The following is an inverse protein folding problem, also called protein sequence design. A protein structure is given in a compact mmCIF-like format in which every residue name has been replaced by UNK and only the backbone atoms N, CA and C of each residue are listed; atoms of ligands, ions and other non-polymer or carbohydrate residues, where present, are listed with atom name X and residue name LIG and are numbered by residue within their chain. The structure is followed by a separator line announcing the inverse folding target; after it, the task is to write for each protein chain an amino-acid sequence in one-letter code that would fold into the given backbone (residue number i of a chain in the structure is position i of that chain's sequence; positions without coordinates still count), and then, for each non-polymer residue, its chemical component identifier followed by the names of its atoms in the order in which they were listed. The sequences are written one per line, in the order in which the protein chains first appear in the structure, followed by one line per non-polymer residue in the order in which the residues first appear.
data_IF_306144739363
#
_entry.id   IF_306144739363
#
_cell.length_a   1.000
_cell.length_b   1.000
_cell.length_c   1.000
_cell.angle_alpha   90.00
_cell.angle_beta   90.00
_cell.angle_gamma   90.00
#
_symmetry.space_group_name_H-M   'P 1'
#
loop_
_entity.id
_entity.type
_entity.pdbx_description
1 polymer ?
#
# COMPACT_ATOMS: atom_id res chain seq x y z
N UNK A 1 37.50 29.71 4.42
CA UNK A 1 36.24 30.15 3.58
C UNK A 1 35.17 28.91 3.98
N UNK A 2 34.02 29.63 4.56
CA UNK A 2 33.08 28.67 5.02
C UNK A 2 32.11 28.71 3.93
N UNK A 3 32.07 27.63 3.09
CA UNK A 3 30.74 27.45 1.69
C UNK A 3 29.48 27.40 2.62
N UNK A 4 28.65 28.41 2.45
CA UNK A 4 26.72 28.50 3.02
C UNK A 4 26.57 27.30 1.64
N UNK A 5 26.53 26.32 1.94
CA UNK A 5 25.93 25.35 0.99
C UNK A 5 24.63 25.96 1.20
N UNK A 6 23.87 26.27 0.54
CA UNK A 6 22.31 26.75 0.41
C UNK A 6 21.25 25.90 0.17
N UNK A 7 21.09 25.22 1.19
CA UNK A 7 19.81 24.40 1.13
C UNK A 7 18.61 24.78 0.37
N UNK A 8 19.10 23.64 -0.82
CA UNK A 8 17.53 23.82 -2.03
C UNK A 8 16.40 23.50 -0.90
N UNK A 9 15.40 24.16 -1.33
CA UNK A 9 14.04 23.43 -0.60
C UNK A 9 13.52 22.43 -1.32
N UNK A 10 13.48 21.08 -1.02
CA UNK A 10 12.78 20.58 -1.91
C UNK A 10 11.40 20.54 -2.38
N UNK A 11 11.15 20.66 -3.29
CA UNK A 11 9.35 21.13 -3.89
C UNK A 11 9.28 19.72 -4.36
N UNK A 12 7.75 19.22 -4.02
CA UNK A 12 7.26 18.05 -4.04
C UNK A 12 6.54 18.01 -5.46
N UNK A 13 6.97 17.20 -6.53
CA UNK A 13 6.16 16.97 -7.66
C UNK A 13 4.90 16.33 -7.69
N UNK A 14 3.94 17.32 -6.93
CA UNK A 14 2.48 16.72 -6.61
C UNK A 14 1.71 16.41 -7.81
N UNK A 15 1.84 16.88 -8.74
CA UNK A 15 1.26 16.11 -10.52
C UNK A 15 2.05 14.36 -10.32
N UNK A 16 3.19 14.26 -10.47
CA UNK A 16 3.78 12.76 -10.48
C UNK A 16 3.39 12.17 -8.80
N UNK A 17 3.31 12.31 -7.58
CA UNK A 17 2.30 11.96 -6.67
C UNK A 17 1.06 11.64 -6.47
N UNK A 18 0.12 12.60 -7.20
CA UNK A 18 -1.26 12.09 -7.68
C UNK A 18 -1.16 11.15 -8.80
N UNK A 19 -0.61 11.03 -9.57
CA UNK A 19 -0.69 10.20 -10.42
C UNK A 19 -0.28 8.53 -10.23
N UNK A 20 0.90 8.69 -9.30
CA UNK A 20 1.37 7.14 -8.77
C UNK A 20 -0.17 6.84 -7.67
N UNK A 21 -1.02 7.75 -6.71
CA UNK A 21 -1.79 7.58 -6.20
C UNK A 21 -3.54 7.14 -7.31
N UNK A 22 -3.46 8.01 -8.07
CA UNK A 22 -4.69 7.40 -9.24
C UNK A 22 -4.27 5.40 -9.55
N UNK A 23 -2.84 5.78 -10.03
CA UNK A 23 -2.68 4.30 -10.08
C UNK A 23 -2.83 2.69 -9.26
N UNK A 24 -2.47 3.41 -7.82
CA UNK A 24 -2.32 3.13 -6.53
C UNK A 24 -3.61 2.50 -6.81
N UNK A 25 -4.60 3.67 -6.50
CA UNK A 25 -6.16 3.10 -6.48
C UNK A 25 -6.87 2.04 -7.41
N UNK A 26 -6.62 2.28 -8.83
CA UNK A 26 -7.21 1.04 -9.83
C UNK A 26 -6.85 -0.06 -9.88
N UNK A 27 -5.25 -0.36 -9.11
CA UNK A 27 -5.00 -1.66 -8.94
C UNK A 27 -5.29 -1.80 -7.21
N UNK A 28 -5.69 -1.18 -6.29
CA UNK A 28 -6.13 -1.75 -5.06
C UNK A 28 -7.60 -2.39 -5.60
N UNK A 29 -8.56 -1.63 -5.68
CA UNK A 29 -10.14 -1.87 -6.45
C UNK A 29 -10.16 -3.23 -7.21
N UNK A 30 -8.88 -3.34 -8.10
CA UNK A 30 -9.05 -5.07 -8.79
C UNK A 30 -8.49 -6.06 -8.04
N UNK A 31 -7.82 -6.06 -6.33
CA UNK A 31 -7.50 -6.67 -5.15
C UNK A 31 -9.07 -6.84 -4.20
N UNK A 32 -9.91 -6.11 -4.17
CA UNK A 32 -10.64 -6.13 -3.11
C UNK A 32 -11.43 -7.25 -3.22
N UNK A 33 -11.73 -7.40 -2.23
CA UNK A 33 -13.05 -8.49 -1.89
C UNK A 33 -13.99 -8.10 -2.54
N UNK A 34 -15.01 -9.44 -2.69
CA UNK A 34 -16.16 -8.39 -3.17
C UNK A 34 -17.42 -7.93 -2.62
N UNK A 35 -17.50 -8.19 -1.06
CA UNK A 35 -17.89 -7.48 -0.31
C UNK A 35 -16.90 -6.30 0.13
N UNK A 36 -17.60 -5.25 0.68
CA UNK A 36 -16.22 -4.31 1.15
C UNK A 36 -16.74 -3.92 2.66
N UNK A 37 -17.23 -5.16 3.29
CA UNK A 37 -17.33 -4.89 5.10
C UNK A 37 -15.91 -4.67 5.54
N UNK A 38 -16.50 -4.38 6.91
CA UNK A 38 -14.77 -4.36 7.71
C UNK A 38 -14.32 -5.86 8.29
N UNK A 39 -13.66 -6.14 7.77
CA UNK A 39 -13.26 -7.78 8.28
C UNK A 39 -12.95 -8.39 6.95
N UNK A 40 -13.47 -8.23 6.30
CA UNK A 40 -13.43 -8.72 5.17
C UNK A 40 -12.28 -8.84 4.34
N UNK A 41 -11.43 -10.08 3.62
CA UNK A 41 -9.89 -10.36 3.45
C UNK A 41 -9.90 -10.84 1.78
N UNK A 42 -9.03 -10.59 1.53
CA UNK A 42 -9.05 -11.31 -0.28
C UNK A 42 -7.47 -11.57 0.22
N UNK A 43 -7.27 -13.19 -0.32
CA UNK A 43 -6.18 -13.70 -0.48
C UNK A 43 -5.54 -13.57 -1.77
N UNK A 44 -4.02 -13.50 -1.69
CA UNK A 44 -3.66 -13.74 -3.27
C UNK A 44 -2.28 -14.68 -3.17
N UNK A 45 -2.55 -15.21 -3.72
CA UNK A 45 -0.87 -16.24 -3.49
C UNK A 45 -0.24 -15.73 -4.96
N UNK A 46 1.17 -15.62 -4.59
CA UNK A 46 1.98 -15.56 -5.77
C UNK A 46 3.17 -16.39 -5.27
N UNK A 47 3.47 -17.01 -6.37
CA UNK A 47 4.45 -18.76 -6.04
C UNK A 47 4.65 -19.39 -4.53
N UNK A 48 5.48 -18.35 -4.14
CA UNK A 48 6.14 -18.91 -2.42
C UNK A 48 5.07 -18.04 -1.79
N UNK A 49 4.72 -16.48 -2.06
CA UNK A 49 4.41 -15.85 -0.94
C UNK A 49 2.71 -15.61 -0.89
N UNK A 50 2.41 -15.13 0.18
CA UNK A 50 0.60 -15.13 0.24
C UNK A 50 0.62 -13.75 0.88
N UNK A 51 0.06 -13.17 -0.01
CA UNK A 51 -0.37 -11.38 0.85
C UNK A 51 -1.93 -11.31 1.19
N UNK A 52 -2.29 -10.94 1.47
CA UNK A 52 -3.61 -10.56 2.35
C UNK A 52 -4.02 -8.75 2.44
N UNK A 53 -4.76 -8.72 1.57
CA UNK A 53 -5.89 -7.20 1.59
C UNK A 53 -6.84 -7.23 2.74
N UNK A 54 -6.94 -7.17 3.58
CA UNK A 54 -7.89 -6.88 4.95
C UNK A 54 -8.55 -5.30 4.84
N UNK A 55 -10.02 -5.25 4.71
CA UNK A 55 -10.77 -3.88 5.22
C UNK A 55 -10.76 -3.55 6.36
N UNK A 56 -10.46 -2.85 7.07
CA UNK A 56 -10.00 -2.20 8.49
C UNK A 56 -11.12 -1.52 8.90
N UNK A 57 -10.80 -0.20 8.24
CA UNK A 57 -12.36 0.59 8.52
C UNK A 57 -13.22 1.29 6.59
N UNK A 58 -14.52 1.42 7.33
CA UNK A 58 -15.43 1.81 5.79
C UNK A 58 -15.87 3.15 6.38
N UNK A 59 -16.16 3.86 5.25
CA UNK A 59 -16.89 5.16 5.60
C UNK A 59 -17.52 5.77 4.22
N UNK A 60 -18.69 6.37 4.34
CA UNK A 60 -19.27 6.60 2.67
C UNK A 60 -17.97 6.74 1.87
N UNK A 61 -17.09 7.95 2.06
CA UNK A 61 -16.80 7.92 0.41
C UNK A 61 -14.83 7.35 1.35
N UNK A 62 -14.06 6.78 2.04
CA UNK A 62 -13.32 6.24 2.22
C UNK A 62 -12.70 5.09 2.86
N UNK A 63 -12.19 4.04 2.30
CA UNK A 63 -12.52 2.90 2.82
C UNK A 63 -10.58 2.64 3.13
N UNK A 64 -10.04 2.34 4.25
CA UNK A 64 -8.90 2.04 5.38
C UNK A 64 -8.61 0.18 5.24
N UNK A 65 -7.77 -0.17 4.11
CA UNK A 65 -7.11 -1.24 4.17
C UNK A 65 -5.77 -1.52 4.87
N UNK A 66 -5.17 -2.83 5.39
CA UNK A 66 -4.22 -3.57 5.92
C UNK A 66 -3.79 -4.30 4.16
N UNK A 67 -2.59 -3.75 3.73
CA UNK A 67 -2.14 -4.90 2.85
C UNK A 67 -0.79 -5.36 3.49
N UNK A 68 -0.76 -6.53 3.35
CA UNK A 68 0.60 -7.78 4.33
C UNK A 68 0.90 -8.59 3.68
N UNK A 69 2.09 -9.31 3.52
CA UNK A 69 2.23 -10.78 3.50
C UNK A 69 2.39 -11.19 4.59
N UNK A 70 1.43 -12.62 4.22
CA UNK A 70 1.11 -13.47 5.27
C UNK A 70 2.13 -14.62 5.74
N UNK A 71 2.81 -15.11 4.67
CA UNK A 71 3.85 -16.16 4.66
C UNK A 71 5.14 -15.51 4.00
N UNK A 72 5.93 -15.99 5.30
CA UNK A 72 7.40 -15.95 5.04
C UNK A 72 7.93 -17.06 5.82
N UNK A 73 8.90 -18.20 4.74
CA UNK A 73 9.00 -19.51 5.36
C UNK A 73 10.67 -19.06 6.19
N UNK A 74 10.46 -18.06 6.64
CA UNK A 74 12.22 -17.61 7.12
C UNK A 74 12.08 -16.65 8.19
N UNK A 75 12.21 -17.88 9.22
CA UNK A 75 12.96 -17.55 10.63
C UNK A 75 13.73 -16.07 10.85
N UNK A 76 13.06 -15.39 11.63
CA UNK A 76 13.63 -13.74 11.84
C UNK A 76 13.51 -12.54 11.03
N UNK A 77 12.17 -13.21 9.84
CA UNK A 77 12.01 -12.03 8.67
C UNK A 77 10.42 -11.61 9.49
N UNK A 78 10.87 -10.10 9.30
CA UNK A 78 9.41 -9.25 9.32
C UNK A 78 8.53 -9.07 8.02
N UNK A 79 7.49 -9.40 8.29
CA UNK A 79 6.57 -9.20 7.31
C UNK A 79 6.06 -7.96 6.62
N UNK A 80 6.18 -7.97 5.62
CA UNK A 80 5.84 -6.33 5.33
C UNK A 80 5.03 -5.85 5.62
N UNK A 81 4.17 -4.61 5.96
CA UNK A 81 2.74 -4.46 5.88
C UNK A 81 2.50 -2.77 5.79
N UNK A 82 1.46 -2.71 4.73
CA UNK A 82 1.23 -1.26 4.85
C UNK A 82 -0.13 -0.77 4.96
N UNK A 83 -0.40 0.34 5.89
CA UNK A 83 -2.13 0.70 5.64
C UNK A 83 -2.01 1.66 4.56
N UNK A 84 -3.27 1.90 4.06
CA UNK A 84 -3.90 2.58 2.49
C UNK A 84 -5.11 2.62 2.77
N UNK A 85 -4.98 3.80 2.70
CA UNK A 85 -6.38 4.52 2.90
C UNK A 85 -6.71 4.72 1.14
N UNK A 86 -8.19 4.67 0.87
CA UNK A 86 -8.57 4.73 -0.13
C UNK A 86 -10.05 5.82 -0.55
N UNK A 87 -9.60 6.68 -1.23
CA UNK A 87 -10.61 7.88 -1.27
C UNK A 87 -11.49 7.71 -3.20
N UNK A 88 -12.25 7.23 -2.66
CA UNK A 88 -13.69 6.43 -3.48
C UNK A 88 -14.11 7.99 -4.57
N UNK A 89 -13.91 8.99 -3.66
CA UNK A 89 -14.44 10.21 -4.47
C UNK A 89 -13.58 11.23 -6.06
N UNK A 90 -12.12 10.98 -4.97
CA UNK A 90 -10.72 11.24 -5.60
C UNK A 90 -10.36 10.17 -6.60
N UNK A 91 -10.79 8.77 -6.50
CA UNK A 91 -10.12 8.20 -7.02
C UNK A 91 -8.65 8.07 -7.08
N UNK A 92 -8.28 7.62 -5.50
CA UNK A 92 -6.92 7.45 -5.02
C UNK A 92 -6.83 6.97 -3.95
N UNK A 93 -5.30 6.42 -3.78
CA UNK A 93 -5.27 5.45 -2.74
C UNK A 93 -3.43 5.56 -2.51
N UNK A 94 -3.14 5.67 -1.30
CA UNK A 94 -2.03 6.52 -0.34
C UNK A 94 -1.77 5.47 0.83
N UNK A 95 -0.63 4.88 0.57
CA UNK A 95 0.04 4.28 2.16
C UNK A 95 -0.34 5.63 3.19
N UNK A 96 -0.70 5.68 4.34
CA UNK A 96 -1.33 5.93 5.42
C UNK A 96 0.57 5.65 6.42
N UNK A 97 0.54 6.50 7.62
CA UNK A 97 1.32 5.50 9.14
C UNK A 97 0.46 4.98 9.41
N UNK A 98 0.98 4.25 10.82
CA UNK A 98 0.06 3.63 11.13
C UNK A 98 -0.06 4.45 12.84
N UNK A 99 0.63 5.01 12.93
CA UNK A 99 0.61 6.73 13.91
C UNK A 99 0.31 7.81 13.40
N UNK A 100 -1.57 8.10 13.48
CA UNK A 100 -1.84 9.67 13.52
C UNK A 100 -1.05 10.53 13.79
N UNK A 101 -0.17 10.44 14.64
CA UNK A 101 1.17 11.21 14.97
C UNK A 101 1.86 11.75 14.29
N UNK A 102 2.72 10.23 14.02
CA UNK A 102 3.61 10.31 13.05
C UNK A 102 3.13 10.16 11.52
N UNK A 103 2.43 11.08 11.03
CA UNK A 103 2.07 11.24 9.59
C UNK A 103 3.25 11.31 8.64
N UNK A 104 3.75 10.59 7.73
CA UNK A 104 4.69 10.64 7.15
C UNK A 104 4.28 11.76 6.26
N UNK A 105 5.30 13.07 6.64
CA UNK A 105 5.18 14.16 5.68
C UNK A 105 5.93 14.12 4.55
N UNK A 106 5.32 14.83 3.75
CA UNK A 106 5.75 14.91 2.06
C UNK A 106 6.82 15.66 1.91
N UNK A 107 7.46 16.59 3.01
CA UNK A 107 8.96 17.25 2.97
C UNK A 107 8.93 17.42 4.46
N UNK A 108 10.55 17.16 4.53
CA UNK A 108 11.01 17.06 5.84
C UNK A 108 11.82 18.26 5.45
N UNK A 109 11.88 19.01 6.92
CA UNK A 109 12.94 20.36 6.46
C UNK A 109 14.30 20.22 6.93
N UNK A 110 15.79 20.61 6.49
CA UNK A 110 16.73 20.46 7.11
C UNK A 110 17.18 21.44 7.78
N UNK A 111 17.94 21.32 9.19
CA UNK A 111 18.37 19.92 9.65
C UNK A 111 17.23 18.76 9.87
N UNK A 112 17.29 17.67 9.64
CA UNK A 112 16.33 16.86 9.73
C UNK A 112 16.65 15.60 11.15
N UNK A 113 16.42 16.30 12.26
CA UNK A 113 16.57 15.19 13.83
C UNK A 113 16.41 13.92 13.35
N UNK A 114 15.00 13.79 12.52
CA UNK A 114 14.89 12.14 12.82
C UNK A 114 14.99 11.70 11.44
N UNK A 115 16.18 12.13 10.22
CA UNK A 115 16.46 11.29 8.97
C UNK A 115 15.89 10.81 7.99
N UNK A 116 14.78 11.50 8.23
CA UNK A 116 13.42 10.82 6.83
C UNK A 116 14.23 11.25 5.69
N UNK A 117 13.45 10.48 4.59
CA UNK A 117 14.26 11.18 3.12
C UNK A 117 13.08 12.22 2.66
N UNK A 118 13.57 13.00 1.82
CA UNK A 118 13.03 14.00 0.90
C UNK A 118 11.67 13.55 0.74
N UNK A 119 11.91 12.45 -0.33
CA UNK A 119 10.74 11.74 -0.57
C UNK A 119 9.93 10.56 -0.47
N UNK A 120 9.86 10.60 1.08
CA UNK A 120 9.52 8.88 1.85
C UNK A 120 8.20 8.82 1.12
N UNK A 121 7.23 9.90 1.29
CA UNK A 121 5.99 9.63 0.57
C UNK A 121 5.87 9.17 -0.70
N UNK A 122 6.28 9.53 -1.40
CA UNK A 122 6.56 9.17 -2.50
C UNK A 122 6.74 7.71 -3.24
N UNK A 123 7.98 7.43 -2.81
CA UNK A 123 8.64 6.14 -2.39
C UNK A 123 7.82 4.85 -1.81
N UNK A 124 7.51 5.17 -0.77
CA UNK A 124 6.53 4.31 -0.42
C UNK A 124 5.30 3.65 -1.03
N UNK A 125 4.37 4.74 -1.44
CA UNK A 125 3.30 5.05 -2.31
C UNK A 125 3.77 3.94 -3.97
N UNK A 126 5.30 4.62 -4.27
CA UNK A 126 5.43 3.87 -5.65
C UNK A 126 5.73 2.79 -5.07
N UNK A 127 6.22 1.92 -4.28
CA UNK A 127 6.44 0.59 -3.69
C UNK A 127 5.39 -0.09 -3.56
N UNK A 128 4.15 0.51 -2.91
CA UNK A 128 2.95 0.19 -3.27
C UNK A 128 2.32 0.11 -4.41
N UNK A 129 2.49 0.85 -5.58
CA UNK A 129 2.69 0.56 -6.82
C UNK A 129 2.84 -0.92 -7.75
N UNK A 130 4.25 -1.16 -7.67
CA UNK A 130 5.19 -1.73 -7.88
C UNK A 130 4.67 -3.45 -7.02
N UNK A 131 4.26 -3.30 -5.82
CA UNK A 131 3.63 -4.36 -5.33
C UNK A 131 2.18 -4.83 -5.47
N UNK A 132 1.06 -4.38 -5.78
CA UNK A 132 0.25 -4.39 -5.81
C UNK A 132 -0.10 -4.85 -7.54
N UNK A 133 1.06 -4.56 -8.25
CA UNK A 133 1.05 -5.06 -9.76
C UNK A 133 1.71 -6.53 -9.92
N UNK A 134 2.83 -6.47 -8.94
CA UNK A 134 3.72 -7.92 -8.84
C UNK A 134 2.35 -9.31 -8.39
N UNK A 135 1.54 -8.35 -7.54
CA UNK A 135 0.56 -9.23 -7.40
C UNK A 135 -0.95 -9.23 -8.27
N UNK A 136 -0.96 -8.42 -9.29
CA UNK A 136 -1.70 -8.92 -10.29
C UNK A 136 -1.23 -9.70 -11.16
N UNK A 137 0.09 -9.00 -11.55
CA UNK A 137 0.37 -9.99 -12.62
C UNK A 137 0.99 -11.29 -12.85
N UNK A 138 1.50 -11.48 -11.42
CA UNK A 138 1.70 -13.47 -11.11
C UNK A 138 0.96 -13.54 -10.38
N UNK A 139 -0.23 -13.06 -9.65
CA UNK A 139 -1.06 -13.89 -8.55
C UNK A 139 -2.15 -14.74 -9.77
N UNK A 140 -2.17 -15.90 -8.46
CA UNK A 140 -3.05 -17.04 -9.24
C UNK A 140 -4.49 -16.73 -8.10
N UNK A 141 -5.57 -17.05 -9.25
CA UNK A 141 -7.06 -17.30 -8.67
C UNK A 141 -6.96 -18.44 -7.60
N UNK A 142 -7.41 -18.64 -6.40
CA UNK A 142 -7.84 -19.73 -5.63
C UNK A 142 -9.17 -20.51 -6.14
N UNK A 143 -9.30 -21.28 -7.65
CA UNK A 143 -10.03 -22.03 -8.33
C UNK A 143 -10.70 -22.97 -7.57
N UNK A 144 -11.68 -22.66 -6.40
CA UNK A 144 -12.09 -24.39 -5.80
C UNK A 144 -13.21 -24.69 -6.77
N UNK A 145 -12.56 -25.45 -7.77
CA UNK A 145 -13.40 -25.44 -8.86
C UNK A 145 -14.36 -27.09 -8.50
N UNK A 146 -13.70 -27.53 -7.55
CA UNK A 146 -14.29 -28.81 -6.47
C UNK A 146 -14.99 -28.65 -5.11
N UNK A 147 -15.78 -28.00 -5.05
CA UNK A 147 -16.78 -28.01 -3.96
C UNK A 147 -17.76 -28.97 -4.18
N UNK A 148 -17.50 -30.17 -3.36
CA UNK A 148 -18.28 -31.30 -3.22
C UNK A 148 -19.92 -31.13 -4.45
N UNK A 149 -19.41 -31.86 -5.33
CA UNK A 149 -20.84 -33.14 -6.18
C UNK A 149 -20.25 -34.20 -5.62
N UNK A 150 -20.78 -34.90 -4.63
CA UNK A 150 -20.65 -36.01 -4.04
C UNK A 150 -20.67 -37.37 -4.79
N UNK A 151 -20.01 -37.53 -6.00
CA UNK A 151 -20.09 -38.00 -7.37
C UNK A 151 -18.49 -38.64 -7.08
N UNK A 152 -18.04 -39.46 -6.43
CA UNK A 152 -17.46 -40.50 -6.45
C UNK A 152 -18.24 -42.11 -5.62
#
# INVERSE_FOLDING_TARGET
MTHLVKSMKYIPDLPAFMKICEQNFFRVMKLMPKREEVGDTSLIDVERFSYQLEITSTSRFTTDIIFKQTSSNIVGFINPELLVRIYHDARMAEVISPDYLKRIKPSNEYPNPLMHQKDEKYQVNAFLLDWLDHCITHGRANCLWDVNHGLV
#
